data_IF_523773524079
#
_entry.id   IF_523773524079
#
_cell.length_a   1.000
_cell.length_b   1.000
_cell.length_c   1.000
_cell.angle_alpha   90.00
_cell.angle_beta   90.00
_cell.angle_gamma   90.00
#
_symmetry.space_group_name_H-M   'P 1'
#
loop_
_entity.id
_entity.type
_entity.pdbx_description
1 polymer ?
#
# COMPACT_ATOMS: atom_id res chain seq x y z
N UNK A 1 4.42 24.71 -21.58
CA UNK A 1 3.99 24.42 -20.19
C UNK A 1 2.85 24.08 -20.18
N UNK A 2 2.54 22.61 -20.12
CA UNK A 2 1.31 21.79 -20.50
C UNK A 2 1.12 21.81 -18.80
N UNK A 3 -0.61 22.20 -18.41
CA UNK A 3 -1.57 22.57 -19.49
C UNK A 3 -1.85 23.67 -19.65
N UNK A 4 -0.92 24.65 -19.19
CA UNK A 4 -1.12 26.34 -18.72
C UNK A 4 -1.26 26.86 -20.11
N UNK A 5 0.46 26.40 -21.21
CA UNK A 5 0.08 27.17 -22.61
C UNK A 5 0.84 25.61 -23.52
N UNK A 6 -0.02 25.45 -24.22
CA UNK A 6 -0.05 24.36 -25.41
C UNK A 6 -0.27 24.90 -26.56
N UNK A 7 1.04 24.33 -27.64
CA UNK A 7 0.37 24.66 -29.27
C UNK A 7 -0.55 23.31 -29.61
N UNK A 8 -1.54 24.25 -30.08
CA UNK A 8 -2.56 23.50 -30.80
C UNK A 8 -1.76 22.91 -31.93
N UNK A 9 -2.67 21.45 -32.03
CA UNK A 9 -1.85 20.65 -33.34
C UNK A 9 -2.01 21.76 -34.98
N UNK A 10 -1.11 21.74 -35.40
CA UNK A 10 -1.39 22.86 -36.57
C UNK A 10 -1.59 22.11 -37.68
N UNK A 11 -2.47 22.60 -38.49
CA UNK A 11 -2.84 22.47 -39.39
C UNK A 11 -1.74 22.97 -40.37
N UNK A 12 -1.17 22.12 -41.58
CA UNK A 12 0.03 23.38 -42.33
C UNK A 12 -0.66 24.20 -43.20
N UNK A 13 0.30 25.31 -42.66
CA UNK A 13 -0.29 27.29 -43.34
C UNK A 13 -0.86 27.85 -42.27
N UNK A 14 -1.58 27.12 -41.48
CA UNK A 14 -1.94 27.91 -39.94
C UNK A 14 -1.38 29.14 -39.57
N UNK A 15 -1.47 29.95 -38.90
CA UNK A 15 -0.58 30.30 -37.66
C UNK A 15 -0.67 29.68 -36.76
N UNK A 16 0.33 29.61 -36.09
CA UNK A 16 0.38 28.83 -34.53
C UNK A 16 -0.69 29.39 -33.75
N UNK A 17 -1.70 28.21 -33.39
CA UNK A 17 -2.57 28.34 -32.20
C UNK A 17 -2.16 27.86 -30.95
N UNK A 18 -2.32 28.84 -29.53
CA UNK A 18 -2.02 28.55 -28.38
C UNK A 18 -3.53 28.10 -28.09
N UNK A 19 -3.32 27.07 -26.95
CA UNK A 19 -4.18 26.59 -26.28
C UNK A 19 -3.89 26.09 -24.64
N UNK A 20 -4.98 26.01 -23.46
CA UNK A 20 -4.54 25.86 -22.20
C UNK A 20 -5.07 27.03 -21.57
N UNK A 21 -4.69 26.65 -20.22
CA UNK A 21 -5.36 27.37 -18.72
C UNK A 21 -5.18 28.86 -18.75
N UNK A 22 -3.82 29.24 -19.58
CA UNK A 22 -3.45 30.37 -19.20
C UNK A 22 -3.85 31.22 -20.26
N UNK A 23 -4.16 30.74 -21.63
CA UNK A 23 -4.71 31.28 -22.79
C UNK A 23 -6.69 31.69 -22.81
N UNK A 24 -7.33 30.75 -22.16
CA UNK A 24 -8.79 31.03 -21.57
C UNK A 24 -8.33 32.04 -20.54
N UNK A 25 -7.85 32.45 -19.81
CA UNK A 25 -7.92 33.35 -18.85
C UNK A 25 -7.56 34.63 -19.43
N UNK A 26 -6.66 34.85 -20.55
CA UNK A 26 -6.34 35.54 -21.64
C UNK A 26 -7.59 35.83 -22.37
N UNK A 27 -8.00 35.11 -22.74
CA UNK A 27 -9.47 35.35 -24.24
C UNK A 27 -10.77 35.49 -23.29
N UNK A 28 -10.90 35.12 -22.09
CA UNK A 28 -11.61 35.70 -20.82
C UNK A 28 -11.32 37.42 -20.52
N UNK A 29 -10.40 37.90 -20.72
CA UNK A 29 -9.81 39.12 -19.87
C UNK A 29 -9.54 40.23 -21.13
N UNK A 30 -9.98 39.58 -22.61
CA UNK A 30 -9.94 40.39 -23.43
C UNK A 30 -11.18 40.68 -23.92
N UNK A 31 -12.07 39.27 -23.33
CA UNK A 31 -13.75 39.54 -23.63
C UNK A 31 -14.03 40.78 -22.56
N UNK A 32 -13.95 40.58 -21.69
CA UNK A 32 -14.40 41.75 -20.41
C UNK A 32 -14.18 43.11 -20.37
N UNK A 33 -12.53 43.24 -20.85
CA UNK A 33 -11.78 44.57 -21.40
C UNK A 33 -11.60 45.19 -22.59
N UNK A 34 -11.72 44.35 -24.10
CA UNK A 34 -12.43 44.84 -25.21
C UNK A 34 -10.94 45.25 -25.61
N UNK A 35 -10.34 44.54 -25.61
CA UNK A 35 -8.71 44.39 -26.20
C UNK A 35 -8.52 43.31 -27.16
N UNK A 36 -7.60 43.63 -28.20
CA UNK A 36 -7.10 42.57 -29.36
C UNK A 36 -5.69 42.33 -28.56
N UNK A 37 -5.13 41.11 -29.07
CA UNK A 37 -3.85 40.48 -28.29
C UNK A 37 -2.94 39.62 -30.00
N UNK A 38 -1.60 39.44 -29.31
CA UNK A 38 -1.30 38.25 -30.35
C UNK A 38 -0.31 37.97 -29.54
N UNK A 39 -0.49 36.74 -29.68
CA UNK A 39 0.68 35.64 -28.68
C UNK A 39 1.94 35.33 -29.66
N UNK A 40 2.57 35.00 -28.80
CA UNK A 40 4.10 34.88 -29.62
C UNK A 40 4.65 34.48 -28.22
N UNK A 41 5.62 33.36 -28.25
CA UNK A 41 6.70 32.82 -27.28
C UNK A 41 7.73 33.47 -26.80
N UNK A 42 8.31 33.86 -26.23
CA UNK A 42 9.26 34.39 -25.33
C UNK A 42 10.42 33.75 -26.28
N UNK A 43 11.74 34.76 -26.70
CA UNK A 43 12.53 34.13 -27.84
C UNK A 43 13.35 32.57 -27.11
N UNK A 44 14.01 32.88 -26.06
CA UNK A 44 14.61 32.19 -25.63
C UNK A 44 13.49 31.05 -24.38
N UNK A 45 12.80 30.79 -24.63
CA UNK A 45 11.88 30.07 -23.87
C UNK A 45 11.62 30.29 -22.68
N UNK A 46 11.87 31.14 -21.71
CA UNK A 46 12.04 31.27 -20.11
C UNK A 46 11.13 32.02 -19.67
N UNK A 47 10.61 31.86 -18.53
CA UNK A 47 10.29 33.18 -17.53
C UNK A 47 10.72 33.87 -16.65
N UNK A 48 12.04 33.91 -16.77
CA UNK A 48 13.16 34.78 -16.82
C UNK A 48 13.88 35.48 -15.61
N UNK A 49 14.65 35.76 -15.12
CA UNK A 49 16.30 35.70 -14.33
C UNK A 49 16.85 36.29 -14.30
N UNK A 50 17.23 37.49 -13.06
CA UNK A 50 18.59 38.20 -13.55
C UNK A 50 19.69 37.42 -13.64
N UNK A 51 20.78 38.33 -15.42
CA UNK A 51 21.76 37.89 -15.44
C UNK A 51 22.89 38.49 -14.66
N UNK A 52 23.90 37.70 -14.70
CA UNK A 52 25.57 38.55 -14.06
C UNK A 52 25.44 40.04 -14.19
N UNK A 53 25.03 40.46 -15.67
CA UNK A 53 25.00 41.70 -15.82
C UNK A 53 24.29 42.51 -15.80
N UNK A 54 23.16 42.32 -14.49
CA UNK A 54 22.53 43.00 -14.01
C UNK A 54 21.06 42.92 -15.12
N UNK A 55 21.14 42.48 -16.15
CA UNK A 55 19.96 42.29 -17.05
C UNK A 55 18.96 41.35 -17.11
N UNK A 56 17.88 41.19 -17.42
CA UNK A 56 16.86 40.19 -17.48
C UNK A 56 16.97 39.51 -18.45
N UNK A 57 16.31 38.51 -18.80
CA UNK A 57 16.22 37.76 -20.04
C UNK A 57 14.56 37.12 -19.86
N UNK A 58 14.02 36.21 -20.80
CA UNK A 58 12.93 35.49 -20.62
C UNK A 58 11.65 36.46 -20.83
N UNK A 59 10.73 36.49 -20.44
CA UNK A 59 9.34 37.25 -20.68
C UNK A 59 9.41 38.22 -19.78
N UNK A 60 10.32 38.53 -18.41
CA UNK A 60 10.51 39.82 -17.82
C UNK A 60 11.52 40.47 -18.69
N UNK A 61 11.95 39.95 -18.79
CA UNK A 61 13.40 40.90 -20.26
C UNK A 61 12.69 41.57 -21.54
N UNK A 62 11.34 40.21 -21.57
CA UNK A 62 10.46 40.96 -23.19
C UNK A 62 9.83 42.35 -22.04
N UNK A 63 8.92 42.11 -21.30
CA UNK A 63 8.81 43.54 -20.51
C UNK A 63 9.38 44.81 -20.26
N UNK A 64 10.41 44.33 -20.03
CA UNK A 64 11.41 45.36 -19.33
C UNK A 64 11.95 46.14 -20.34
N UNK A 65 12.06 45.59 -21.71
CA UNK A 65 12.56 45.83 -22.89
C UNK A 65 11.74 46.35 -23.86
N UNK A 66 10.24 46.74 -23.21
CA UNK A 66 8.73 46.78 -23.84
C UNK A 66 8.55 45.88 -25.26
N UNK A 67 9.40 44.95 -25.58
CA UNK A 67 8.83 44.25 -26.80
C UNK A 67 7.53 43.70 -26.31
N UNK A 68 6.97 43.37 -25.59
CA UNK A 68 5.87 42.74 -24.90
C UNK A 68 5.09 43.83 -24.26
N UNK A 69 3.66 44.08 -24.01
CA UNK A 69 3.14 45.34 -23.40
C UNK A 69 2.52 43.63 -21.81
N UNK A 70 2.12 42.57 -22.28
CA UNK A 70 1.64 42.14 -21.00
C UNK A 70 2.56 40.43 -21.20
N UNK A 71 2.81 39.76 -20.03
CA UNK A 71 3.40 38.51 -19.77
C UNK A 71 2.26 37.72 -19.43
N UNK A 72 1.90 36.53 -20.10
CA UNK A 72 0.83 35.46 -19.39
C UNK A 72 1.27 33.91 -19.49
N UNK A 73 1.47 33.18 -18.52
CA UNK A 73 1.74 31.73 -18.04
C UNK A 73 1.94 31.51 -16.89
N UNK A 74 2.23 30.20 -16.40
CA UNK A 74 2.60 29.81 -14.87
C UNK A 74 4.02 30.69 -14.01
N UNK A 75 3.84 32.23 -14.45
CA UNK A 75 4.98 32.53 -13.68
C UNK A 75 4.96 33.39 -12.02
N UNK A 76 6.06 32.42 -11.24
CA UNK A 76 5.67 32.97 -10.19
C UNK A 76 6.18 34.02 -9.90
N UNK A 77 4.89 34.52 -8.81
CA UNK A 77 5.45 35.79 -8.17
C UNK A 77 6.55 36.00 -7.18
N UNK A 78 7.55 36.58 -7.83
CA UNK A 78 8.68 36.19 -6.50
C UNK A 78 9.49 38.08 -6.48
N UNK A 79 10.24 38.27 -4.86
CA UNK A 79 10.21 39.64 -4.58
C UNK A 79 11.26 40.18 -5.67
N UNK A 80 12.05 39.43 -6.22
CA UNK A 80 13.35 39.80 -7.36
C UNK A 80 12.35 40.37 -8.83
N UNK A 81 11.55 39.70 -9.24
CA UNK A 81 10.77 40.69 -10.45
C UNK A 81 9.62 41.25 -10.22
N UNK A 82 9.14 41.12 -9.03
CA UNK A 82 8.09 41.71 -8.77
C UNK A 82 9.11 43.84 -7.91
N UNK A 83 10.29 43.38 -8.07
CA UNK A 83 10.97 45.02 -8.21
C UNK A 83 11.39 45.37 -9.17
N UNK A 84 11.11 44.83 -10.48
CA UNK A 84 11.08 45.42 -12.08
C UNK A 84 10.34 45.11 -12.79
N UNK A 85 9.08 44.56 -12.43
CA UNK A 85 7.55 44.63 -13.31
C UNK A 85 6.56 44.47 -12.15
N UNK A 86 5.52 44.77 -12.80
CA UNK A 86 4.25 44.90 -11.87
C UNK A 86 3.58 43.87 -12.41
N UNK A 87 2.84 43.15 -11.14
CA UNK A 87 2.53 42.28 -11.40
C UNK A 87 0.63 42.16 -10.74
N UNK A 88 -0.15 41.17 -11.54
CA UNK A 88 -1.49 40.89 -10.89
C UNK A 88 -1.61 40.50 -9.72
N UNK A 89 -2.85 40.61 -9.01
CA UNK A 89 -3.20 39.23 -8.10
C UNK A 89 -2.93 38.07 -8.85
N UNK A 90 -2.42 37.29 -8.16
CA UNK A 90 -2.39 35.70 -8.89
C UNK A 90 -3.97 35.11 -8.51
N UNK A 91 -3.61 34.10 -10.13
CA UNK A 91 -4.70 33.64 -10.53
C UNK A 91 -5.23 32.49 -9.99
N UNK A 92 -3.83 31.81 -9.66
CA UNK A 92 -3.82 30.11 -8.65
C UNK A 92 -3.09 30.08 -7.57
N UNK A 93 -3.08 29.88 -6.73
CA UNK A 93 -2.27 29.74 -5.62
C UNK A 93 -1.90 27.90 -5.70
N UNK A 94 -1.23 27.76 -5.74
CA UNK A 94 0.57 26.48 -5.66
C UNK A 94 0.53 26.14 -4.61
N UNK A 95 0.99 24.72 -4.60
CA UNK A 95 1.82 24.49 -2.97
C UNK A 95 3.17 23.24 -4.22
N UNK A 96 3.94 23.63 -3.27
CA UNK A 96 5.43 22.93 -3.11
C UNK A 96 4.91 21.38 -2.83
N UNK A 97 4.88 20.45 -3.47
CA UNK A 97 4.83 19.08 -2.99
C UNK A 97 6.21 18.83 -3.59
N UNK A 98 6.65 16.73 -2.99
CA UNK A 98 7.96 16.28 -2.94
C UNK A 98 7.00 15.03 -3.80
N UNK A 99 7.19 14.61 -5.36
CA UNK A 99 7.12 13.71 -5.94
C UNK A 99 7.63 12.65 -5.61
N UNK A 100 7.32 11.58 -5.17
CA UNK A 100 7.60 10.09 -5.05
C UNK A 100 7.47 9.11 -6.02
N UNK A 101 8.82 8.20 -6.56
CA UNK A 101 8.18 6.91 -7.07
C UNK A 101 7.23 6.19 -6.31
N UNK A 102 6.07 5.88 -7.15
CA UNK A 102 5.45 4.61 -6.41
C UNK A 102 6.11 3.37 -5.69
N UNK A 103 6.01 3.01 -4.70
CA UNK A 103 6.59 1.51 -4.32
C UNK A 103 5.63 0.41 -5.19
N UNK A 104 6.89 -0.24 -6.07
CA UNK A 104 6.16 -1.76 -6.50
C UNK A 104 5.78 -2.32 -5.17
N UNK A 105 4.61 -3.10 -5.43
CA UNK A 105 4.46 -4.09 -4.55
C UNK A 105 4.81 -5.75 -4.96
N UNK A 106 5.58 -6.14 -3.80
CA UNK A 106 6.17 -7.43 -3.88
C UNK A 106 5.65 -8.42 -3.11
N UNK A 107 5.01 -9.22 -4.31
CA UNK A 107 4.47 -10.50 -3.86
C UNK A 107 5.41 -11.40 -3.29
N UNK A 108 5.36 -11.15 -1.62
CA UNK A 108 5.83 -12.71 -1.18
C UNK A 108 5.72 -14.08 -1.19
N UNK A 109 6.23 -14.93 -1.40
CA UNK A 109 5.48 -16.49 -1.27
C UNK A 109 5.30 -17.02 0.24
N UNK A 110 6.20 -16.09 1.06
CA UNK A 110 5.92 -16.48 2.58
C UNK A 110 5.41 -15.30 3.26
N UNK A 111 4.51 -14.25 2.86
CA UNK A 111 3.17 -13.64 2.97
C UNK A 111 2.32 -14.83 3.55
N UNK A 112 2.14 -16.40 3.18
CA UNK A 112 1.50 -17.26 3.73
C UNK A 112 1.67 -17.35 5.31
N UNK A 113 2.71 -16.70 5.85
CA UNK A 113 3.09 -16.91 7.62
C UNK A 113 3.30 -15.72 8.04
N UNK A 114 3.15 -14.88 7.43
CA UNK A 114 2.69 -13.18 7.78
C UNK A 114 1.22 -13.41 8.75
N UNK A 115 0.46 -14.27 8.64
CA UNK A 115 -0.95 -14.26 9.89
C UNK A 115 -0.72 -14.53 11.21
N UNK A 116 0.63 -15.11 11.72
CA UNK A 116 0.97 -15.03 12.80
C UNK A 116 1.91 -15.02 13.32
N UNK A 117 2.70 -14.24 14.39
CA UNK A 117 4.20 -14.37 14.38
C UNK A 117 4.63 -15.57 14.94
N UNK A 118 6.23 -15.22 14.50
CA UNK A 118 6.71 -16.64 14.86
C UNK A 118 6.86 -17.48 16.01
N UNK A 119 6.46 -16.32 16.97
CA UNK A 119 6.45 -16.80 18.59
C UNK A 119 4.71 -17.80 18.53
N UNK A 120 4.08 -17.25 18.12
CA UNK A 120 2.32 -17.66 18.07
C UNK A 120 2.97 -19.61 17.33
N UNK A 121 3.98 -19.15 16.22
CA UNK A 121 4.11 -20.60 15.41
C UNK A 121 4.77 -21.65 16.40
N UNK A 122 5.79 -20.77 16.93
CA UNK A 122 6.68 -22.18 18.03
C UNK A 122 5.88 -22.11 19.14
N UNK A 123 4.56 -21.59 19.61
CA UNK A 123 3.76 -22.51 20.57
C UNK A 123 2.56 -23.51 20.14
N UNK A 124 2.55 -22.91 18.74
CA UNK A 124 1.72 -24.45 18.51
C UNK A 124 2.42 -25.65 18.00
N UNK A 125 3.61 -25.45 17.54
CA UNK A 125 4.95 -26.43 17.16
C UNK A 125 5.22 -27.01 18.54
N UNK A 126 5.06 -26.50 19.78
CA UNK A 126 5.20 -27.05 20.90
C UNK A 126 4.01 -27.48 21.64
N UNK A 127 2.42 -27.37 21.53
CA UNK A 127 1.36 -27.68 21.90
C UNK A 127 1.21 -29.42 21.49
N UNK A 128 1.12 -29.45 20.23
CA UNK A 128 1.51 -30.91 19.58
C UNK A 128 2.12 -31.79 20.45
N UNK A 129 3.17 -31.87 20.78
CA UNK A 129 4.42 -32.72 21.79
C UNK A 129 3.40 -32.86 23.01
N UNK A 130 3.23 -31.58 23.75
CA UNK A 130 2.53 -31.69 25.03
C UNK A 130 1.46 -32.28 25.09
N UNK A 131 0.49 -32.44 24.41
CA UNK A 131 -0.70 -32.82 24.29
C UNK A 131 -0.78 -34.51 23.87
N UNK A 132 0.40 -34.42 22.93
CA UNK A 132 0.21 -36.02 22.84
C UNK A 132 1.50 -36.22 23.97
N UNK A 133 1.99 -36.64 24.68
CA UNK A 133 2.42 -36.93 25.90
C UNK A 133 1.47 -36.94 26.57
N UNK A 134 0.66 -36.03 26.79
CA UNK A 134 -0.79 -36.39 28.11
C UNK A 134 -1.71 -37.14 27.84
N UNK A 135 -1.94 -37.30 26.38
CA UNK A 135 -2.63 -38.63 25.53
C UNK A 135 -1.99 -39.79 26.43
N UNK A 136 -0.41 -40.00 25.86
CA UNK A 136 0.03 -40.77 26.16
C UNK A 136 0.24 -41.45 27.41
N UNK A 137 0.27 -40.62 28.25
CA UNK A 137 0.32 -40.73 29.76
C UNK A 137 -1.32 -41.29 30.11
N UNK A 138 -2.29 -40.88 29.68
CA UNK A 138 -3.62 -40.55 30.29
C UNK A 138 -3.65 -42.24 29.29
N UNK A 139 -3.49 -42.55 27.98
CA UNK A 139 -3.59 -43.79 27.87
C UNK A 139 -2.96 -45.62 28.72
N UNK A 140 -1.46 -44.73 29.37
CA UNK A 140 -1.10 -45.54 30.18
C UNK A 140 -1.74 -46.16 31.40
N UNK A 141 -2.26 -44.93 31.90
CA UNK A 141 -3.07 -45.17 33.20
C UNK A 141 -4.33 -46.15 33.06
N UNK A 142 -4.68 -45.69 31.90
CA UNK A 142 -6.16 -46.61 31.96
C UNK A 142 -5.86 -47.77 31.52
N UNK A 143 -4.51 -48.04 30.88
CA UNK A 143 -4.24 -49.67 30.52
C UNK A 143 -4.26 -50.44 31.53
N UNK A 144 -2.78 -49.61 32.64
CA UNK A 144 -2.77 -50.51 33.93
C UNK A 144 -4.20 -50.38 34.42
N UNK A 145 -4.75 -49.63 34.94
CA UNK A 145 -6.44 -49.73 35.42
C UNK A 145 -7.45 -50.80 34.74
N UNK A 146 -7.11 -51.42 33.15
CA UNK A 146 -7.87 -52.09 32.56
C UNK A 146 -7.05 -53.47 32.68
N UNK A 147 -5.61 -53.69 33.20
CA UNK A 147 -4.96 -54.79 33.60
C UNK A 147 -5.65 -55.39 35.06
N UNK A 148 -5.95 -54.97 36.03
CA UNK A 148 -7.57 -54.70 37.41
C UNK A 148 -8.43 -56.15 36.36
N UNK A 149 -9.06 -55.31 35.18
CA UNK A 149 -10.13 -56.39 34.96
C UNK A 149 -10.42 -56.96 33.76
N UNK A 150 -10.31 -58.15 33.39
CA UNK A 150 -10.10 -59.31 32.60
C UNK A 150 -10.56 -58.93 31.32
N UNK A 151 -10.14 -57.71 30.14
CA UNK A 151 -10.15 -57.57 28.82
C UNK A 151 -8.98 -56.58 28.30
N UNK A 152 -7.89 -56.78 27.90
CA UNK A 152 -6.99 -56.47 26.96
C UNK A 152 -7.56 -56.23 25.99
N UNK A 153 -8.25 -54.76 25.20
CA UNK A 153 -8.31 -54.17 23.82
C UNK A 153 -7.27 -53.55 23.69
N UNK A 154 -6.08 -53.68 22.52
CA UNK A 154 -5.24 -52.47 21.89
C UNK A 154 -5.45 -51.52 21.73
N UNK A 155 -4.88 -50.21 22.47
CA UNK A 155 -5.57 -48.85 21.84
C UNK A 155 -4.91 -48.75 20.89
N UNK A 156 -5.53 -47.85 19.53
CA UNK A 156 -4.67 -47.95 18.69
C UNK A 156 -3.70 -46.42 19.43
N UNK A 157 -3.24 -45.84 19.87
CA UNK A 157 -2.67 -44.88 20.58
C UNK A 157 -1.71 -45.18 21.78
N UNK A 158 -1.33 -46.48 21.89
CA UNK A 158 -0.17 -47.32 23.09
C UNK A 158 1.20 -46.94 22.73
N UNK A 159 1.60 -46.27 21.52
CA UNK A 159 2.49 -45.41 21.43
C UNK A 159 2.75 -44.45 21.14
N UNK A 160 3.89 -43.44 21.85
CA UNK A 160 4.17 -41.94 21.81
C UNK A 160 3.92 -41.28 20.52
N UNK A 161 4.57 -42.22 19.09
CA UNK A 161 4.54 -41.78 17.92
C UNK A 161 3.29 -41.75 17.71
N UNK A 162 2.14 -42.65 18.08
CA UNK A 162 0.94 -42.67 16.93
C UNK A 162 -0.05 -41.71 17.78
N UNK A 163 0.86 -41.13 19.09
CA UNK A 163 -0.45 -40.54 20.33
C UNK A 163 0.06 -38.94 19.43
N UNK A 164 1.24 -38.79 19.59
CA UNK A 164 1.54 -37.43 18.67
C UNK A 164 0.93 -37.36 17.14
N UNK A 165 0.90 -38.27 16.82
CA UNK A 165 0.17 -38.14 14.92
C UNK A 165 -0.93 -38.08 15.26
N UNK A 166 -1.58 -38.49 16.15
CA UNK A 166 -3.33 -38.16 16.04
C UNK A 166 -3.31 -37.00 16.36
N UNK A 167 -2.65 -36.30 17.21
CA UNK A 167 -2.80 -34.85 17.89
C UNK A 167 -2.51 -34.15 16.61
N UNK A 168 -1.93 -34.14 16.02
CA UNK A 168 -1.51 -33.64 14.97
C UNK A 168 -2.56 -33.66 13.55
N UNK A 169 -2.72 -35.02 13.33
CA UNK A 169 -4.02 -35.16 12.26
C UNK A 169 -5.12 -34.23 12.76
N UNK A 170 -5.33 -34.42 14.11
CA UNK A 170 -6.66 -33.51 14.42
C UNK A 170 -6.41 -31.77 14.34
N UNK A 171 -5.17 -31.48 14.45
CA UNK A 171 -4.41 -30.22 13.80
C UNK A 171 -5.14 -29.87 12.61
N UNK A 172 -4.37 -31.19 11.67
CA UNK A 172 -4.11 -30.58 10.10
C UNK A 172 -6.01 -30.75 9.51
N UNK A 173 -6.84 -31.00 10.39
CA UNK A 173 -7.96 -31.36 10.39
C UNK A 173 -8.39 -33.11 9.40
N UNK A 174 -7.06 -33.55 9.76
CA UNK A 174 -7.17 -34.90 8.77
C UNK A 174 -8.37 -35.79 8.65
N UNK A 175 -8.53 -35.60 9.74
CA UNK A 175 -9.77 -36.97 10.51
C UNK A 175 -8.26 -38.13 11.28
N UNK A 176 -8.98 -38.39 12.48
CA UNK A 176 -8.10 -39.88 12.61
C UNK A 176 -9.39 -41.03 13.19
N UNK A 177 -9.97 -42.68 12.76
CA UNK A 177 -10.67 -42.67 13.67
C UNK A 177 -9.43 -43.16 14.36
N UNK A 178 -10.04 -42.71 15.97
CA UNK A 178 -9.47 -43.17 17.38
C UNK A 178 -10.26 -43.24 18.33
N UNK A 179 -11.12 -44.32 18.17
CA UNK A 179 -11.95 -44.75 19.55
C UNK A 179 -11.77 -44.80 20.66
N UNK A 180 -12.15 -43.22 21.35
CA UNK A 180 -11.56 -42.95 22.27
C UNK A 180 -12.71 -43.37 23.85
N UNK A 181 -12.06 -44.22 24.40
CA UNK A 181 -12.78 -44.76 25.62
C UNK A 181 -13.28 -44.65 26.52
N UNK A 182 -12.77 -43.24 27.12
CA UNK A 182 -12.37 -42.45 28.54
C UNK A 182 -12.82 -41.50 28.30
N UNK A 183 -13.61 -41.23 29.27
CA UNK A 183 -14.04 -39.91 29.36
C UNK A 183 -12.86 -38.65 29.64
N UNK A 184 -12.16 -38.96 30.54
CA UNK A 184 -10.72 -38.09 30.42
C UNK A 184 -10.22 -37.68 29.27
N UNK A 185 -9.61 -38.82 28.19
CA UNK A 185 -9.35 -38.59 26.83
C UNK A 185 -10.42 -37.68 26.18
N UNK A 186 -11.72 -38.05 26.19
CA UNK A 186 -12.51 -36.94 25.62
C UNK A 186 -12.31 -35.51 25.85
N UNK A 187 -12.56 -35.12 27.10
CA UNK A 187 -12.22 -34.09 27.74
C UNK A 187 -10.86 -33.36 27.04
N UNK A 188 -10.02 -34.35 27.07
CA UNK A 188 -8.44 -33.52 26.50
C UNK A 188 -8.57 -33.18 24.79
N UNK A 189 -9.25 -34.41 24.00
CA UNK A 189 -9.64 -34.78 22.93
C UNK A 189 -10.23 -33.18 22.10
N UNK A 190 -11.70 -33.44 22.93
CA UNK A 190 -12.54 -32.07 22.74
C UNK A 190 -11.75 -30.61 23.23
N UNK A 191 -10.82 -30.24 23.87
CA UNK A 191 -10.21 -29.21 24.07
C UNK A 191 -9.15 -28.85 23.18
N UNK A 192 -8.59 -29.84 22.74
CA UNK A 192 -7.69 -29.95 21.66
C UNK A 192 -8.41 -29.46 20.01
N UNK A 193 -9.58 -30.33 19.77
CA UNK A 193 -10.58 -29.83 18.87
C UNK A 193 -11.04 -28.48 19.01
N UNK A 194 -11.12 -27.43 20.25
CA UNK A 194 -11.68 -26.26 20.01
C UNK A 194 -10.31 -25.17 20.20
N UNK A 195 -9.30 -25.80 20.88
CA UNK A 195 -7.86 -25.21 20.42
C UNK A 195 -8.08 -24.85 18.96
N UNK A 196 -7.45 -26.39 18.03
CA UNK A 196 -7.63 -25.72 16.78
C UNK A 196 -8.47 -25.35 15.96
N UNK A 197 -9.37 -25.28 15.84
CA UNK A 197 -10.88 -24.78 15.40
C UNK A 197 -10.48 -23.26 15.84
N UNK A 198 -10.23 -22.21 16.72
CA UNK A 198 -9.91 -20.93 17.46
C UNK A 198 -8.65 -20.79 16.40
N UNK A 199 -7.77 -21.90 16.29
CA UNK A 199 -6.21 -20.90 15.75
C UNK A 199 -6.66 -21.13 14.44
N UNK A 200 -7.16 -22.26 13.54
CA UNK A 200 -7.71 -21.88 12.02
C UNK A 200 -8.57 -21.15 11.89
N UNK A 201 -9.58 -20.87 12.51
CA UNK A 201 -10.13 -19.53 12.85
C UNK A 201 -9.64 -18.29 12.28
N UNK A 202 -8.93 -17.92 13.46
CA UNK A 202 -7.94 -16.56 13.46
C UNK A 202 -7.00 -16.52 12.49
N UNK A 203 -6.34 -17.82 12.10
CA UNK A 203 -5.43 -17.59 10.85
C UNK A 203 -5.72 -17.26 9.45
N UNK A 204 -7.42 -18.15 9.64
CA UNK A 204 -8.06 -17.89 7.96
C UNK A 204 -8.19 -16.21 8.31
N UNK A 205 -9.05 -15.59 9.58
CA UNK A 205 -9.33 -14.34 9.32
C UNK A 205 -8.39 -13.27 8.90
N UNK A 206 -7.30 -14.08 9.95
CA UNK A 206 -6.14 -12.79 9.43
C UNK A 206 -4.98 -12.77 8.30
N UNK A 207 -5.44 -13.69 7.49
CA UNK A 207 -4.91 -13.86 6.11
C UNK A 207 -5.79 -13.32 4.81
N UNK A 208 -7.19 -13.64 5.30
CA UNK A 208 -8.21 -12.79 4.86
C UNK A 208 -7.93 -11.00 4.91
N UNK A 209 -7.72 -10.73 6.00
CA UNK A 209 -7.21 -9.38 6.30
C UNK A 209 -6.15 -8.77 5.32
N UNK A 210 -5.08 -9.71 5.75
CA UNK A 210 -3.77 -9.15 5.03
C UNK A 210 -3.56 -8.96 3.07
N UNK A 211 -4.39 -10.13 3.19
CA UNK A 211 -4.64 -9.90 1.52
C UNK A 211 -5.80 -8.63 1.11
N UNK A 212 -6.57 -8.87 1.80
CA UNK A 212 -7.61 -7.53 1.56
C UNK A 212 -6.91 -6.39 1.81
N UNK A 213 -5.85 -6.21 2.54
CA UNK A 213 -4.94 -4.96 2.53
C UNK A 213 -3.92 -4.37 2.33
N UNK A 214 -3.89 -4.07 0.77
CA UNK A 214 -2.77 -3.10 0.52
C UNK A 214 -1.88 -2.00 1.30
N UNK A 215 -1.17 -2.73 2.53
CA UNK A 215 -0.14 -1.49 2.56
C UNK A 215 0.32 -1.08 1.65
N UNK A 216 -0.13 0.46 1.55
CA UNK A 216 0.83 1.86 1.07
C UNK A 216 1.77 1.88 2.52
N UNK A 217 2.71 0.97 2.39
CA UNK A 217 4.13 1.23 2.94
C UNK A 217 4.98 2.64 2.78
N UNK A 218 4.43 4.20 3.14
CA UNK A 218 4.56 5.20 3.05
C UNK A 218 6.20 5.44 3.38
N UNK A 219 7.34 5.40 2.14
CA UNK A 219 8.32 5.36 2.34
C UNK A 219 8.47 6.62 3.35
N UNK A 220 8.05 7.71 3.64
CA UNK A 220 8.33 8.68 4.50
C UNK A 220 6.74 9.21 5.20
#
# INVERSE_FOLDING_TARGET
EEPFVMVAENILGQPKRYKGFSIDVLDALAKALGFKYEIYQAPDGRYGHQLHNTSWNGMIGELISKRADLAISAITITPERESVVDFSKRYMDYSVGILIKKPEEKISIFSLFAPFDFAVWACIAAAIPVVGVLIFVLNRIQAVRAQSASQPRPSASATLHSAIWIVYGAFVQQGGESSVNSMAMRIVMGSWWLFTLIVCSSYTANLAAFLTVSRMDNPI
#
